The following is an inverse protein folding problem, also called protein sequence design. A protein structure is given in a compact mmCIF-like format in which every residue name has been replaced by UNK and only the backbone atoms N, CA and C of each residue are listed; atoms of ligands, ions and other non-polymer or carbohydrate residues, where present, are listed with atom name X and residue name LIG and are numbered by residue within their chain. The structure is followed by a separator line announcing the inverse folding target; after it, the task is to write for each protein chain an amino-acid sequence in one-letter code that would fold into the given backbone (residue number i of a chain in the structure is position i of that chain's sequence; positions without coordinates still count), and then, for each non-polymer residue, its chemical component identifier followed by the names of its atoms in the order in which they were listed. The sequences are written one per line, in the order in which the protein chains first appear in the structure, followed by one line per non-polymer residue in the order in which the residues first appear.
data_IF_160481991788
#
_entry.id   IF_160481991788
#
_cell.length_a   1.000
_cell.length_b   1.000
_cell.length_c   1.000
_cell.angle_alpha   90.00
_cell.angle_beta   90.00
_cell.angle_gamma   90.00
#
_symmetry.space_group_name_H-M   'P 1'
#
loop_
_entity.id
_entity.type
_entity.pdbx_description
1 polymer ?
#
# COMPACT_ATOMS: atom_id res chain seq x y z
N UNK A 1 -1.18 38.54 55.75
CA UNK A 1 -1.15 37.48 55.38
C UNK A 1 -1.82 37.19 53.91
N UNK A 2 -1.21 37.38 53.04
CA UNK A 2 -1.15 37.58 51.43
C UNK A 2 -1.59 35.74 50.40
N UNK A 3 -2.53 35.77 50.18
CA UNK A 3 -2.91 34.57 49.81
C UNK A 3 -2.34 34.05 48.10
N UNK A 4 -1.82 32.74 47.97
CA UNK A 4 -1.23 32.74 46.78
C UNK A 4 -1.96 31.63 46.04
N UNK A 5 -2.93 32.64 45.10
CA UNK A 5 -3.95 31.81 44.28
C UNK A 5 -2.69 30.60 43.20
N UNK A 6 -3.16 29.38 43.36
CA UNK A 6 -2.46 28.63 42.45
C UNK A 6 -3.37 28.36 41.48
N UNK A 7 -3.30 27.95 40.58
CA UNK A 7 -3.43 27.62 39.48
C UNK A 7 -2.87 26.65 39.00
N UNK A 8 -3.78 25.62 39.30
CA UNK A 8 -4.31 24.75 38.64
C UNK A 8 -4.26 24.34 36.75
N UNK A 9 -3.22 24.55 35.99
CA UNK A 9 -2.85 24.34 34.54
C UNK A 9 -3.35 23.02 33.82
N UNK A 10 -4.72 22.75 34.15
CA UNK A 10 -5.09 21.43 33.37
C UNK A 10 -4.01 20.81 32.06
N UNK A 11 -2.97 20.20 31.67
CA UNK A 11 -2.60 20.12 30.66
C UNK A 11 -3.84 18.88 30.00
N UNK A 12 -4.63 19.24 29.05
CA UNK A 12 -5.58 18.07 28.33
C UNK A 12 -4.42 17.82 27.72
N UNK A 13 -4.53 16.32 27.62
CA UNK A 13 -3.08 15.71 27.14
C UNK A 13 -4.53 14.92 25.76
N UNK A 14 -4.74 15.92 25.21
CA UNK A 14 -5.51 15.87 23.44
C UNK A 14 -4.87 14.36 23.04
N UNK A 15 -5.34 13.51 23.32
CA UNK A 15 -4.73 11.90 22.38
C UNK A 15 -5.08 11.94 21.21
N UNK A 16 -4.64 12.89 20.54
CA UNK A 16 -4.28 13.12 19.05
C UNK A 16 -4.09 12.09 18.10
N UNK A 17 -5.40 11.32 18.45
CA UNK A 17 -6.02 9.51 17.32
C UNK A 17 -6.07 10.61 15.54
N UNK A 18 -4.10 10.40 15.26
CA UNK A 18 -4.01 10.66 13.78
C UNK A 18 -4.45 9.16 13.56
N UNK A 19 -5.87 8.84 13.02
CA UNK A 19 -6.74 8.04 12.07
C UNK A 19 -5.76 8.60 10.51
N UNK A 20 -4.99 7.71 10.23
CA UNK A 20 -4.30 7.61 8.97
C UNK A 20 -5.62 7.95 7.31
N UNK A 21 -7.04 7.92 8.01
CA UNK A 21 -8.18 7.92 7.35
C UNK A 21 -8.69 9.09 6.86
N UNK A 22 -8.34 10.11 6.77
CA UNK A 22 -9.03 11.42 6.23
C UNK A 22 -7.89 11.67 4.84
N UNK A 23 -6.89 10.72 4.70
CA UNK A 23 -6.13 10.75 3.22
C UNK A 23 -6.78 9.88 2.44
N UNK A 24 -7.34 9.45 2.67
CA UNK A 24 -8.22 8.36 1.54
C UNK A 24 -9.54 8.45 1.25
N UNK A 25 -10.45 8.98 -0.09
CA UNK A 25 -11.77 9.07 -0.38
C UNK A 25 -12.50 7.64 -0.31
N UNK A 26 -11.73 6.95 -0.56
CA UNK A 26 -12.28 5.15 -1.07
C UNK A 26 -13.18 5.49 -2.35
N UNK A 27 -13.45 6.06 -2.93
CA UNK A 27 -14.41 6.74 -3.86
C UNK A 27 -14.29 5.75 -5.10
N UNK A 28 -12.57 5.07 -5.47
CA UNK A 28 -12.40 4.64 -6.52
C UNK A 28 -13.21 2.98 -6.06
N UNK A 29 -13.12 2.04 -4.83
CA UNK A 29 -13.32 0.80 -4.61
C UNK A 29 -14.58 0.55 -5.04
N UNK A 30 -16.40 1.29 -4.86
CA UNK A 30 -17.71 1.22 -4.93
C UNK A 30 -17.93 1.44 -6.83
N UNK A 31 -17.22 1.80 -7.43
CA UNK A 31 -17.61 2.45 -8.42
C UNK A 31 -16.81 1.56 -9.88
N UNK A 32 -16.42 0.70 -9.28
CA UNK A 32 -15.02 0.02 -10.64
C UNK A 32 -15.28 -1.67 -10.54
N UNK A 33 -15.13 -2.01 -11.22
CA UNK A 33 -14.30 -3.89 -11.27
C UNK A 33 -13.19 -3.32 -12.04
N UNK A 34 -11.71 -4.59 -11.98
CA UNK A 34 -11.15 -4.82 -12.44
C UNK A 34 -11.00 -4.42 -13.56
N UNK A 35 -12.27 -4.93 -14.92
CA UNK A 35 -12.73 -4.75 -16.09
C UNK A 35 -12.55 -2.89 -16.35
N UNK A 36 -13.57 -1.99 -15.89
CA UNK A 36 -13.82 -0.62 -15.71
C UNK A 36 -12.70 -0.13 -15.32
N UNK A 37 -11.82 -0.20 -14.40
CA UNK A 37 -10.80 0.68 -13.53
C UNK A 37 -9.69 0.62 -14.78
N UNK A 38 -9.38 -0.92 -15.55
CA UNK A 38 -8.44 -1.01 -16.60
C UNK A 38 -8.49 -0.01 -17.74
N UNK A 39 -9.61 0.80 -17.65
CA UNK A 39 -10.07 1.23 -18.56
C UNK A 39 -10.29 3.27 -17.88
N UNK A 40 -9.79 3.23 -16.87
CA UNK A 40 -10.19 4.34 -16.13
C UNK A 40 -8.96 5.32 -17.05
N UNK A 41 -9.21 6.39 -17.56
CA UNK A 41 -8.08 7.35 -17.97
C UNK A 41 -6.85 7.47 -16.99
N UNK A 42 -7.68 8.11 -15.69
CA UNK A 42 -6.69 8.31 -14.79
C UNK A 42 -5.64 6.89 -14.04
N UNK A 43 -6.11 5.93 -14.68
CA UNK A 43 -5.35 4.49 -14.47
C UNK A 43 -4.05 4.30 -15.33
N UNK A 44 -4.73 4.89 -16.40
CA UNK A 44 -3.42 5.21 -17.46
C UNK A 44 -2.56 5.84 -17.43
N UNK A 45 -2.35 6.76 -16.48
CA UNK A 45 -1.67 8.02 -16.61
C UNK A 45 -0.47 7.22 -15.49
N UNK A 46 0.51 8.56 -16.47
CA UNK A 46 2.22 7.53 -15.64
C UNK A 46 2.20 8.02 -14.27
N UNK A 47 2.64 7.45 -13.79
CA UNK A 47 2.99 8.04 -11.88
C UNK A 47 3.95 9.09 -12.13
N UNK A 48 3.32 10.07 -11.42
CA UNK A 48 4.02 11.32 -11.15
C UNK A 48 5.14 11.02 -9.90
N UNK A 49 6.42 10.66 -9.99
CA UNK A 49 7.15 10.59 -8.88
C UNK A 49 6.98 11.17 -7.75
N UNK A 50 6.92 12.65 -7.96
CA UNK A 50 6.79 13.76 -7.23
C UNK A 50 5.28 13.97 -6.58
N UNK A 51 4.50 13.55 -7.20
CA UNK A 51 3.00 13.92 -7.01
C UNK A 51 2.45 12.58 -6.55
N UNK A 52 2.59 11.49 -6.18
CA UNK A 52 2.14 10.63 -6.33
C UNK A 52 0.28 10.08 -5.38
N UNK A 53 -0.52 9.88 -6.66
CA UNK A 53 -1.64 9.42 -5.89
C UNK A 53 -1.37 7.96 -4.93
N UNK A 54 -1.70 7.89 -3.95
CA UNK A 54 -1.51 6.45 -3.61
C UNK A 54 -3.22 6.04 -3.68
N UNK A 55 -4.19 6.70 -3.23
CA UNK A 55 -5.44 6.37 -3.07
C UNK A 55 -5.57 5.51 -4.83
N UNK A 56 -4.99 6.01 -5.48
CA UNK A 56 -4.86 5.21 -7.38
C UNK A 56 -4.00 4.55 -7.45
N UNK A 57 -3.05 4.12 -6.56
CA UNK A 57 -2.04 3.54 -6.60
C UNK A 57 -2.08 2.20 -5.81
N UNK A 58 -2.88 2.66 -4.51
CA UNK A 58 -3.52 1.39 -3.62
C UNK A 58 -5.17 0.65 -4.82
N UNK A 59 -5.73 0.94 -5.14
CA UNK A 59 -6.68 0.53 -5.98
C UNK A 59 -6.55 0.04 -7.27
N UNK A 60 -5.05 0.17 -8.35
CA UNK A 60 -4.68 -0.28 -9.05
C UNK A 60 -3.96 -1.70 -8.69
N UNK A 61 -3.62 -1.73 -7.25
CA UNK A 61 -3.11 -3.12 -6.36
C UNK A 61 -4.11 -4.40 -6.37
N UNK A 62 -5.66 -3.45 -5.30
CA UNK A 62 -6.16 -4.35 -5.24
C UNK A 62 -7.31 -4.52 -6.85
N UNK A 63 -7.34 -4.04 -7.54
CA UNK A 63 -7.86 -4.25 -8.80
C UNK A 63 -7.24 -5.35 -9.36
N UNK A 64 -5.68 -5.09 -9.68
CA UNK A 64 -5.23 -6.25 -10.57
C UNK A 64 -5.37 -7.75 -9.46
N UNK A 65 -5.23 -7.27 -8.05
CA UNK A 65 -5.62 -8.97 -7.29
C UNK A 65 -6.91 -9.16 -7.59
N UNK A 66 -7.94 -9.03 -7.95
CA UNK A 66 -9.22 -9.45 -8.45
C UNK A 66 -9.00 -9.93 -9.83
N UNK A 67 -8.65 -9.05 -10.91
CA UNK A 67 -8.12 -9.46 -12.03
C UNK A 67 -7.43 -10.75 -12.12
N UNK A 68 -6.81 -10.86 -11.50
CA UNK A 68 -5.94 -12.63 -11.12
C UNK A 68 -6.57 -13.69 -10.36
N UNK A 69 -7.40 -13.20 -9.62
CA UNK A 69 -8.65 -14.07 -8.87
C UNK A 69 -9.69 -14.56 -10.09
N UNK A 70 -9.98 -13.57 -10.73
CA UNK A 70 -11.54 -13.88 -11.73
C UNK A 70 -10.50 -14.80 -13.09
N UNK A 71 -9.42 -14.77 -13.39
CA UNK A 71 -8.57 -15.64 -14.29
C UNK A 71 -8.27 -16.80 -13.99
N UNK A 72 -8.45 -17.18 -12.01
CA UNK A 72 -8.28 -18.34 -11.76
C UNK A 72 -9.77 -18.60 -11.49
N UNK A 73 -10.63 -18.03 -12.06
CA UNK A 73 -12.07 -18.71 -11.57
C UNK A 73 -12.28 -18.67 -9.87
N UNK A 74 -11.56 -17.64 -8.96
CA UNK A 74 -12.07 -17.29 -7.60
C UNK A 74 -13.21 -16.11 -7.66
N UNK A 75 -13.62 -16.26 -6.88
CA UNK A 75 -14.63 -15.32 -6.31
C UNK A 75 -13.54 -13.78 -5.71
N UNK A 76 -13.73 -12.39 -6.51
CA UNK A 76 -13.07 -11.13 -6.61
C UNK A 76 -13.31 -10.62 -5.41
N UNK A 77 -12.24 -10.14 -4.40
CA UNK A 77 -12.30 -9.24 -3.15
C UNK A 77 -12.99 -8.36 -3.44
N UNK A 78 -13.95 -8.32 -2.23
CA UNK A 78 -14.58 -6.88 -1.88
C UNK A 78 -13.25 -5.81 -0.90
N UNK A 79 -13.54 -4.49 -1.75
CA UNK A 79 -12.83 -3.65 -0.44
C UNK A 79 -13.03 -3.48 0.74
N UNK A 80 -12.45 -3.47 1.36
CA UNK A 80 -12.73 -3.26 3.20
C UNK A 80 -11.64 -1.96 3.80
N UNK A 81 -12.21 -0.48 3.90
CA UNK A 81 -11.67 -0.03 4.65
C UNK A 81 -10.30 -0.01 5.88
N UNK A 82 -10.79 -0.98 6.68
CA UNK A 82 -9.97 -0.95 7.92
C UNK A 82 -8.92 -2.02 7.77
N UNK A 83 -8.79 -2.91 6.59
CA UNK A 83 -7.97 -4.05 5.82
C UNK A 83 -7.13 -2.55 5.32
N UNK A 84 -7.46 -2.17 4.57
CA UNK A 84 -6.67 -0.75 3.79
C UNK A 84 -5.97 0.01 4.59
N UNK A 85 -6.34 0.28 5.96
CA UNK A 85 -5.83 1.38 7.01
C UNK A 85 -4.57 0.09 7.75
N UNK A 86 -4.89 -0.83 7.77
CA UNK A 86 -3.94 -1.62 8.06
C UNK A 86 -2.24 -2.18 7.45
N UNK A 87 -2.90 -1.93 5.92
CA UNK A 87 -2.22 -1.88 5.10
C UNK A 87 -0.66 -0.78 5.18
N UNK A 88 -1.49 0.27 4.78
CA UNK A 88 -1.28 1.39 4.74
C UNK A 88 -0.24 1.74 5.83
N UNK A 89 -0.71 1.30 7.11
CA UNK A 89 0.43 1.33 8.30
C UNK A 89 1.37 0.87 8.64
N UNK A 90 1.36 -0.58 7.97
CA UNK A 90 2.36 -1.63 7.50
C UNK A 90 3.41 -0.90 6.57
N UNK A 91 2.94 -0.49 5.06
CA UNK A 91 4.06 0.58 4.27
C UNK A 91 4.11 1.65 4.87
N UNK A 92 3.70 2.21 5.62
CA UNK A 92 4.27 3.64 6.26
C UNK A 92 5.20 3.21 7.08
N UNK A 93 4.89 2.19 8.20
CA UNK A 93 6.49 1.98 9.83
C UNK A 93 7.34 1.41 8.69
N UNK A 94 6.93 0.32 7.56
CA UNK A 94 8.70 -0.25 7.12
C UNK A 94 8.71 1.15 5.84
N UNK A 95 8.42 2.39 6.08
CA UNK A 95 9.62 3.20 5.06
C UNK A 95 9.85 3.91 6.25
N UNK A 96 9.70 4.13 7.41
CA UNK A 96 9.89 5.14 8.16
C UNK A 96 10.52 4.77 9.31
N UNK A 97 10.98 3.37 9.56
CA UNK A 97 11.89 2.98 10.51
C UNK A 97 12.56 1.69 9.82
N UNK A 98 12.89 2.11 8.08
CA UNK A 98 13.93 1.45 7.33
C UNK A 98 14.13 -0.50 7.28
N UNK A 99 12.65 -0.44 7.55
CA UNK A 99 12.66 -1.77 7.69
C UNK A 99 11.78 -2.97 6.71
N UNK A 100 11.96 -3.95 6.47
CA UNK A 100 10.88 -4.94 5.20
C UNK A 100 10.84 -6.40 5.83
N UNK A 101 9.62 -6.49 7.08
CA UNK A 101 9.27 -7.78 7.73
C UNK A 101 7.80 -7.53 8.16
N UNK A 102 7.19 -8.80 8.08
CA UNK A 102 5.45 -8.89 8.82
C UNK A 102 5.58 -8.69 9.98
N UNK A 103 6.66 -8.45 10.53
CA UNK A 103 7.02 -7.72 12.28
C UNK A 103 7.17 -6.67 12.17
N UNK A 104 6.82 -5.80 12.83
CA UNK A 104 7.37 -4.51 13.50
C UNK A 104 8.18 -4.30 14.37
N UNK A 105 9.45 -4.09 13.82
CA UNK A 105 10.34 -3.84 15.30
C UNK A 105 10.58 -3.12 16.14
N UNK A 106 10.28 -1.67 15.28
CA UNK A 106 10.04 -0.57 16.02
C UNK A 106 8.79 0.13 17.10
N UNK A 107 7.63 -0.69 16.98
CA UNK A 107 6.81 -0.36 17.56
C UNK A 107 5.73 -1.77 18.01
N UNK A 108 6.13 -1.69 19.15
CA UNK A 108 5.22 -3.41 19.87
C UNK A 108 3.59 -2.82 19.64
N UNK A 109 3.08 -1.62 19.54
CA UNK A 109 1.63 -1.50 19.16
C UNK A 109 0.79 -1.78 17.98
N UNK A 110 2.04 -2.22 16.99
CA UNK A 110 1.58 -2.23 15.57
C UNK A 110 2.78 -3.32 15.31
N UNK A 111 2.67 -4.11 15.92
CA UNK A 111 4.21 -5.34 16.12
C UNK A 111 3.31 -6.08 14.74
N UNK A 112 2.51 -6.90 15.18
CA UNK A 112 1.75 -8.19 14.27
C UNK A 112 0.83 -7.99 13.47
N UNK A 113 0.10 -8.14 12.49
CA UNK A 113 -0.71 -8.04 11.80
C UNK A 113 -2.08 -7.98 12.48
N UNK A 114 -2.27 -8.85 13.67
CA UNK A 114 -3.40 -8.47 14.70
C UNK A 114 -3.40 -7.39 15.08
N UNK A 115 -2.34 -6.90 15.37
CA UNK A 115 -1.90 -5.42 16.61
C UNK A 115 -2.48 -4.41 15.68
N UNK A 116 -2.33 -4.58 14.14
CA UNK A 116 -2.69 -2.97 13.27
C UNK A 116 -4.06 -3.00 12.53
N UNK A 117 -4.62 -4.35 12.74
CA UNK A 117 -6.38 -4.69 12.70
C UNK A 117 -6.83 -3.84 13.85
N UNK A 118 -6.38 -4.47 15.09
CA UNK A 118 -7.29 -3.95 16.41
C UNK A 118 -6.88 -2.52 16.27
N UNK A 119 -5.68 -1.87 16.16
CA UNK A 119 -5.31 -0.57 15.85
C UNK A 119 -6.15 0.62 15.22
N UNK A 120 -6.61 -0.31 13.46
CA UNK A 120 -7.44 0.11 12.71
C UNK A 120 -8.67 0.12 13.17
N UNK A 121 -9.12 -0.12 14.32
CA UNK A 121 -10.66 -0.13 14.46
C UNK A 121 -11.08 -1.49 13.98
N UNK A 122 -11.05 -2.70 14.30
CA UNK A 122 -10.68 -4.06 13.52
C UNK A 122 -10.92 -5.19 14.87
N UNK A 123 -10.64 -4.75 15.77
CA UNK A 123 -10.77 -5.92 16.60
C UNK A 123 -11.70 -7.15 16.74
N UNK A 124 -11.63 -7.98 16.45
CA UNK A 124 -12.64 -8.72 16.55
C UNK A 124 -13.85 -9.24 15.49
N UNK A 125 -13.01 -8.47 14.61
CA UNK A 125 -14.29 -8.23 12.87
C UNK A 125 -13.64 -9.43 12.35
N UNK A 126 -12.96 -9.79 12.55
CA UNK A 126 -12.13 -11.35 11.46
C UNK A 126 -11.97 -13.21 12.25
N UNK A 127 -12.25 -13.38 11.01
CA UNK A 127 -12.13 -15.31 11.40
C UNK A 127 -10.93 -15.33 10.96
N UNK A 128 -10.73 -15.10 10.03
CA UNK A 128 -9.03 -15.13 9.68
C UNK A 128 -8.77 -13.95 9.32
N UNK A 129 -7.24 -13.81 9.02
CA UNK A 129 -6.37 -11.93 8.82
C UNK A 129 -5.37 -12.79 7.48
N UNK A 130 -4.55 -12.39 6.49
CA UNK A 130 -3.33 -12.68 5.84
C UNK A 130 -2.74 -11.66 5.33
N UNK A 131 -0.90 -11.46 5.30
CA UNK A 131 -0.50 -9.86 4.52
C UNK A 131 0.21 -10.92 3.68
N UNK A 132 0.29 -10.12 2.37
CA UNK A 132 1.35 -10.04 1.70
C UNK A 132 2.41 -8.56 1.81
N UNK A 133 3.79 -8.82 1.84
CA UNK A 133 4.37 -7.48 1.37
C UNK A 133 5.39 -7.55 0.15
N UNK A 134 6.02 -6.16 -0.35
CA UNK A 134 6.88 -6.09 -1.37
C UNK A 134 7.35 -5.12 -1.85
N UNK A 135 8.84 -4.89 -1.71
CA UNK A 135 9.35 -3.70 -2.37
C UNK A 135 9.16 -3.93 -4.07
N UNK A 136 9.02 -3.04 -4.42
CA UNK A 136 8.56 -3.23 -6.05
C UNK A 136 8.79 -1.28 -6.46
N UNK A 137 9.04 -1.62 -8.26
CA UNK A 137 9.82 -0.60 -8.79
C UNK A 137 8.54 0.41 -9.51
N UNK A 138 8.75 1.70 -9.18
CA UNK A 138 7.87 2.43 -9.75
C UNK A 138 8.19 2.40 -11.16
N UNK A 139 9.39 2.38 -11.93
CA UNK A 139 9.85 2.48 -12.71
C UNK A 139 9.46 1.50 -14.08
N UNK A 140 9.04 1.23 -15.23
CA UNK A 140 8.90 0.18 -15.76
C UNK A 140 10.37 0.09 -16.72
N UNK A 141 11.10 -0.96 -15.53
CA UNK A 141 12.23 -1.42 -15.37
C UNK A 141 12.48 -2.89 -14.78
N UNK A 142 13.22 -3.48 -15.50
CA UNK A 142 13.69 -5.28 -15.62
C UNK A 142 15.11 -5.02 -14.45
N UNK A 143 14.73 -6.04 -13.22
CA UNK A 143 15.78 -5.77 -12.66
C UNK A 143 16.74 -6.76 -13.27
N UNK A 144 18.07 -5.54 -12.68
CA UNK A 144 19.61 -5.79 -13.33
C UNK A 144 19.92 -5.15 -14.14
N UNK A 145 19.15 -4.71 -14.98
CA UNK A 145 19.41 -3.55 -16.32
C UNK A 145 20.61 -2.69 -15.67
N UNK A 146 21.67 -2.22 -16.49
CA UNK A 146 22.68 -1.23 -15.78
C UNK A 146 21.68 0.22 -16.60
N UNK A 147 21.42 0.98 -15.25
CA UNK A 147 21.00 2.22 -15.31
C UNK A 147 21.99 3.49 -15.16
N UNK A 148 21.60 4.59 -15.75
CA UNK A 148 22.29 6.05 -14.50
C UNK A 148 20.99 6.81 -14.35
N UNK A 149 21.41 8.10 -13.72
CA UNK A 149 20.35 8.97 -13.08
C UNK A 149 21.30 10.17 -13.42
N UNK A 150 20.29 10.88 -14.56
CA UNK A 150 20.90 12.31 -14.75
C UNK A 150 19.97 12.84 -13.97
N UNK A 151 20.95 14.58 -13.90
CA UNK A 151 19.82 15.73 -13.72
C UNK A 151 19.18 16.55 -14.82
N UNK A 152 18.13 16.62 -14.80
CA UNK A 152 18.11 17.76 -16.01
C UNK A 152 16.37 18.85 -15.31
N UNK A 153 17.11 19.92 -15.56
CA UNK A 153 16.44 21.34 -15.30
C UNK A 153 15.53 20.65 -13.56
N UNK A 154 16.25 20.78 -12.78
CA UNK A 154 16.54 20.18 -11.67
C UNK A 154 15.68 18.56 -11.27
N UNK A 155 15.14 17.62 -12.02
CA UNK A 155 14.86 16.51 -11.97
C UNK A 155 15.77 15.61 -12.60
N UNK A 156 15.69 14.02 -11.87
CA UNK A 156 15.97 12.97 -11.83
C UNK A 156 15.28 12.71 -12.96
N UNK A 157 16.08 12.13 -14.02
CA UNK A 157 15.98 11.21 -15.17
C UNK A 157 16.86 10.06 -15.27
N UNK A 158 15.86 8.62 -15.11
CA UNK A 158 16.29 7.15 -15.23
C UNK A 158 16.99 6.98 -16.91
N UNK A 159 17.63 6.62 -17.10
CA UNK A 159 17.75 6.30 -18.55
C UNK A 159 18.83 4.87 -18.17
N UNK A 160 18.27 3.59 -19.38
CA UNK A 160 19.57 2.66 -19.42
C UNK A 160 20.61 2.84 -19.92
N UNK A 161 21.43 2.31 -19.41
CA UNK A 161 22.90 2.59 -19.51
C UNK A 161 23.05 2.64 -20.82
N UNK A 162 23.02 1.41 -21.60
CA UNK A 162 23.71 0.76 -22.72
C UNK A 162 22.92 1.54 -24.23
N UNK A 163 21.71 2.18 -24.03
CA UNK A 163 20.81 2.70 -24.97
C UNK A 163 21.05 3.66 -24.80
N UNK A 164 21.06 4.76 -23.79
CA UNK A 164 20.73 5.90 -23.32
C UNK A 164 19.28 6.29 -23.82
N UNK A 165 18.26 5.44 -23.72
CA UNK A 165 16.73 5.66 -23.57
C UNK A 165 16.59 5.78 -22.09
N UNK A 166 15.13 7.15 -22.08
CA UNK A 166 14.76 6.95 -21.13
C UNK A 166 14.04 5.55 -20.53
N UNK A 167 14.25 5.46 -19.13
CA UNK A 167 13.12 4.67 -18.42
C UNK A 167 12.18 5.26 -18.08
N UNK A 168 10.98 5.19 -17.99
CA UNK A 168 9.48 5.37 -17.85
C UNK A 168 8.78 5.50 -16.37
N UNK A 169 8.32 5.93 -15.73
CA UNK A 169 7.42 5.53 -14.55
C UNK A 169 6.01 4.45 -15.42
N UNK A 170 6.08 3.45 -14.53
CA UNK A 170 4.76 3.02 -14.31
C UNK A 170 3.28 3.70 -14.94
N UNK A 171 2.61 3.55 -15.56
CA UNK A 171 0.93 3.66 -15.18
C UNK A 171 0.65 3.15 -14.06
N UNK A 172 -0.43 3.92 -13.49
CA UNK A 172 -1.18 3.31 -12.05
C UNK A 172 -1.22 1.66 -12.19
N UNK A 173 -2.12 1.66 -13.63
CA UNK A 173 -2.73 0.58 -13.76
C UNK A 173 -0.98 -0.77 -14.10
N UNK A 174 -0.38 -0.26 -14.72
CA UNK A 174 0.67 -1.45 -14.94
C UNK A 174 1.47 -1.90 -13.73
N UNK A 175 1.79 -0.64 -13.36
CA UNK A 175 1.76 -1.01 -11.72
C UNK A 175 1.54 -1.94 -10.90
N UNK A 176 0.08 -2.02 -10.93
CA UNK A 176 -0.70 -2.57 -10.17
C UNK A 176 -0.31 -3.76 -11.04
N UNK A 177 -0.60 -4.12 -12.13
CA UNK A 177 -0.22 -5.32 -12.70
C UNK A 177 0.88 -5.89 -12.27
N UNK A 178 2.19 -5.41 -12.89
CA UNK A 178 3.02 -5.72 -12.93
C UNK A 178 3.40 -6.75 -10.85
N UNK A 179 3.27 -5.22 -9.81
CA UNK A 179 3.48 -6.38 -8.46
C UNK A 179 2.45 -6.94 -7.96
N UNK A 180 1.46 -7.27 -8.92
CA UNK A 180 0.10 -8.50 -8.08
C UNK A 180 1.03 -9.22 -9.55
N UNK A 181 1.55 -9.38 -10.49
CA UNK A 181 2.09 -10.81 -10.96
C UNK A 181 3.27 -10.89 -10.48
N UNK A 182 4.27 -10.34 -9.88
CA UNK A 182 5.30 -11.10 -9.14
C UNK A 182 4.69 -11.43 -7.61
N UNK A 183 3.87 -10.73 -7.02
CA UNK A 183 3.92 -12.15 -5.94
C UNK A 183 2.99 -13.04 -6.73
N UNK A 184 2.46 -13.80 -7.55
CA UNK A 184 1.52 -14.83 -8.08
C UNK A 184 2.96 -15.67 -8.51
N UNK A 185 4.01 -15.13 -8.96
CA UNK A 185 5.07 -16.14 -8.93
C UNK A 185 5.74 -16.34 -7.77
N UNK A 186 5.72 -16.09 -6.54
CA UNK A 186 5.88 -16.49 -4.99
C UNK A 186 4.82 -17.40 -4.85
N UNK A 187 5.18 -18.74 -4.18
CA UNK A 187 3.95 -19.48 -3.96
C UNK A 187 3.53 -19.30 -2.48
N UNK A 188 4.06 -18.55 -1.45
CA UNK A 188 3.70 -18.09 0.18
C UNK A 188 2.56 -16.96 -0.88
N UNK A 189 3.51 -15.80 -1.24
CA UNK A 189 2.06 -14.94 -1.81
C UNK A 189 0.61 -15.30 -2.41
N UNK A 190 1.06 -16.03 -3.70
CA UNK A 190 0.32 -16.84 -4.54
C UNK A 190 -1.30 -17.57 -3.92
N UNK A 191 -0.20 -17.86 -2.52
CA UNK A 191 -1.75 -18.78 -1.86
C UNK A 191 -2.57 -17.56 -1.15
N UNK A 192 -2.03 -16.46 -0.58
CA UNK A 192 -2.63 -15.52 -0.14
C UNK A 192 -3.69 -15.04 -0.80
N UNK A 193 -3.27 -14.55 -2.36
CA UNK A 193 -4.16 -14.58 -3.53
C UNK A 193 -5.57 -15.05 -3.96
N UNK A 194 -4.73 -16.60 -3.96
CA UNK A 194 -5.56 -17.17 -4.70
C UNK A 194 -6.75 -17.86 -3.23
N UNK A 195 -6.70 -17.58 -2.17
CA UNK A 195 -7.28 -18.91 -1.06
C UNK A 195 -9.07 -17.94 -0.89
N UNK A 196 -9.16 -19.41 -0.84
CA UNK A 196 -11.49 -19.13 -0.91
C UNK A 196 -11.82 -18.41 0.29
N UNK A 197 -10.32 -18.70 1.48
CA UNK A 197 -10.84 -18.00 3.20
C UNK A 197 -10.87 -16.84 2.97
N UNK A 198 -10.56 -15.79 2.24
CA UNK A 198 -10.55 -14.47 2.14
C UNK A 198 -11.50 -13.89 1.38
N UNK A 199 -12.19 -13.28 1.50
CA UNK A 199 -13.72 -12.58 0.78
C UNK A 199 -13.45 -10.93 0.97
N UNK A 200 -12.87 -10.45 1.60
CA UNK A 200 -11.93 -8.88 1.76
C UNK A 200 -10.47 -8.79 1.34
N UNK A 201 -10.28 -7.65 0.76
CA UNK A 201 -8.64 -6.88 1.04
C UNK A 201 -8.44 -5.30 1.05
N UNK A 202 -7.39 -5.37 1.35
CA UNK A 202 -6.96 -3.88 1.36
C UNK A 202 -5.05 -3.48 1.18
N UNK A 203 -5.37 -2.80 0.37
CA UNK A 203 -3.84 -2.47 -0.15
C UNK A 203 -3.35 -1.07 0.36
N UNK A 204 -2.08 -0.98 0.57
CA UNK A 204 -1.46 0.19 1.02
C UNK A 204 -0.33 0.32 0.98
N UNK A 205 0.65 1.31 0.32
CA UNK A 205 1.93 1.41 -0.51
C UNK A 205 2.41 2.83 -0.34
N UNK A 206 3.90 3.26 0.26
CA UNK A 206 4.51 4.03 0.15
C UNK A 206 5.91 4.09 -0.49
N UNK A 207 6.08 5.37 -1.21
CA UNK A 207 7.34 5.66 -1.23
C UNK A 207 8.70 5.22 -0.70
N UNK A 208 9.47 4.47 -1.24
CA UNK A 208 10.67 4.17 -0.39
C UNK A 208 11.86 4.40 -1.20
N UNK A 209 12.22 5.55 -1.57
CA UNK A 209 13.21 6.11 -2.26
C UNK A 209 14.37 6.40 -1.48
N UNK A 210 15.39 6.25 -1.42
CA UNK A 210 16.94 6.86 -0.85
C UNK A 210 17.38 7.51 -2.59
N UNK A 211 18.25 8.59 -1.74
CA UNK A 211 18.96 9.30 -3.27
C UNK A 211 19.71 8.20 -3.85
N UNK A 212 19.93 8.71 -5.01
CA UNK A 212 20.79 7.75 -6.05
C UNK A 212 19.84 6.24 -6.14
N UNK A 213 18.95 6.23 -5.51
CA UNK A 213 18.24 4.57 -6.50
C UNK A 213 17.02 5.08 -7.38
N UNK A 214 16.95 3.82 -7.80
CA UNK A 214 15.25 3.74 -8.22
C UNK A 214 14.26 3.53 -7.46
N UNK A 215 13.27 4.28 -7.71
CA UNK A 215 12.02 4.83 -6.80
C UNK A 215 11.36 3.65 -6.73
N UNK A 216 11.37 3.09 -6.07
CA UNK A 216 10.69 1.87 -5.08
C UNK A 216 9.63 2.45 -4.50
N UNK A 217 8.37 1.23 -3.98
CA UNK A 217 7.46 1.45 -2.89
C UNK A 217 7.41 0.23 -2.23
N UNK A 218 7.42 0.39 -0.94
CA UNK A 218 7.08 -0.80 0.15
C UNK A 218 5.66 -1.25 -0.18
N UNK A 219 5.08 -2.13 -0.73
CA UNK A 219 3.58 -2.33 -0.60
C UNK A 219 3.21 -3.50 0.01
N UNK A 220 2.32 -3.16 0.93
CA UNK A 220 1.15 -4.70 1.70
C UNK A 220 -0.29 -4.61 1.08
N UNK A 221 -0.48 -5.87 1.28
CA UNK A 221 -2.19 -6.32 0.69
C UNK A 221 -2.31 -7.04 2.18
N UNK A 222 -3.42 -6.81 2.25
CA UNK A 222 -4.22 -7.24 3.70
C UNK A 222 -5.19 -7.93 3.60
N UNK A 223 -5.36 -8.88 4.06
CA UNK A 223 -6.53 -9.94 3.09
C UNK A 223 -7.26 -10.70 4.53
N UNK A 224 -8.54 -10.48 4.70
CA UNK A 224 -10.01 -10.65 5.72
C UNK A 224 -11.00 -11.76 5.38
N UNK A 225 -11.17 -12.30 6.18
CA UNK A 225 -12.50 -12.78 6.42
C UNK A 225 -13.54 -12.27 7.28
N UNK A 226 -14.25 -11.61 6.66
CA UNK A 226 -15.35 -10.94 8.35
C UNK A 226 -16.16 -11.56 8.90
N UNK A 227 -16.30 -11.15 10.24
CA UNK A 227 -17.71 -12.43 10.88
C UNK A 227 -18.78 -11.63 10.11
N UNK A 228 -19.56 -12.64 9.92
CA UNK A 228 -21.12 -12.25 9.75
C UNK A 228 -21.84 -11.49 11.01
N UNK A 229 -22.37 -10.55 10.65
CA UNK A 229 -23.32 -9.37 11.59
C UNK A 229 -23.90 -11.00 12.10
N UNK A 230 -24.16 -10.70 13.23
CA UNK A 230 -25.37 -11.81 13.74
C UNK A 230 -26.30 -10.99 14.04
#
# INVERSE_FOLDING_TARGET
MKAVAIFFIAVLFASFNLRNTDNFSDSLYNQYTYETFANLPAANQEIDLNNIDYELLNASIFYASNKQRALHKKKTFTFYPLLRDAAVTQSTQMVKYDFFDHQNPANAKLKTLKDRLESAGSAGKYTAAGENISEYFLMDYQAREPFRIERVNNRQVYLHSKTGKPIKPHTYRSFGEAIVADWMTSPGHRANILDDKFTHLGCGSLLSTKPNQFPKVKATQVFGRLKEAR
#
